data_IF_276103233459
#
_entry.id   IF_276103233459
#
_cell.length_a   1.000
_cell.length_b   1.000
_cell.length_c   1.000
_cell.angle_alpha   90.00
_cell.angle_beta   90.00
_cell.angle_gamma   90.00
#
_symmetry.space_group_name_H-M   'P 1'
#
loop_
_entity.id
_entity.type
_entity.pdbx_description
1 polymer ?
#
# COMPACT_ATOMS: atom_id res chain seq x y z
N UNK A 1 -39.92 18.85 -27.21
CA UNK A 1 -39.42 18.11 -25.54
C UNK A 1 -37.76 17.71 -25.81
N UNK A 2 -36.89 18.34 -25.02
CA UNK A 2 -35.69 18.14 -24.78
C UNK A 2 -35.89 16.90 -24.04
N UNK A 3 -34.92 16.31 -24.97
CA UNK A 3 -34.75 14.35 -24.42
C UNK A 3 -33.34 14.55 -22.67
N UNK A 4 -33.94 13.92 -21.80
CA UNK A 4 -33.69 14.02 -20.51
C UNK A 4 -32.36 13.43 -20.64
N UNK A 5 -30.91 13.33 -20.60
CA UNK A 5 -29.96 12.88 -20.36
C UNK A 5 -29.52 11.88 -19.30
N UNK A 6 -30.01 10.68 -18.30
CA UNK A 6 -29.37 10.25 -17.32
C UNK A 6 -27.85 10.18 -17.39
N UNK A 7 -27.41 11.17 -16.33
CA UNK A 7 -25.63 10.90 -16.71
C UNK A 7 -25.86 9.88 -15.34
N UNK A 8 -24.97 8.57 -15.64
CA UNK A 8 -24.65 7.48 -15.04
C UNK A 8 -23.94 7.83 -13.81
N UNK A 9 -24.42 7.21 -12.38
CA UNK A 9 -23.79 7.80 -11.31
C UNK A 9 -22.18 7.32 -11.56
N UNK A 10 -21.86 8.71 -10.72
CA UNK A 10 -20.30 8.65 -10.55
C UNK A 10 -19.77 7.50 -9.80
N UNK A 11 -18.58 6.35 -10.48
CA UNK A 11 -18.36 5.46 -9.53
C UNK A 11 -18.38 5.60 -8.13
N UNK A 12 -18.84 5.42 -7.02
CA UNK A 12 -18.72 5.81 -5.69
C UNK A 12 -17.11 5.02 -5.26
N UNK A 13 -16.07 6.09 -5.07
CA UNK A 13 -14.86 5.37 -4.77
C UNK A 13 -15.07 4.69 -3.39
N UNK A 14 -14.56 3.28 -3.35
CA UNK A 14 -14.97 2.54 -1.74
C UNK A 14 -14.79 3.50 -0.62
N UNK A 15 -15.79 3.24 0.28
CA UNK A 15 -15.13 4.31 1.57
C UNK A 15 -14.10 3.36 2.27
N UNK A 16 -13.18 4.08 2.81
CA UNK A 16 -11.91 2.99 3.67
C UNK A 16 -12.54 2.56 4.58
N UNK A 17 -11.70 1.31 5.00
CA UNK A 17 -11.98 0.19 5.91
C UNK A 17 -11.77 0.60 6.63
N UNK A 18 -10.00 1.42 6.70
CA UNK A 18 -9.66 1.28 7.48
C UNK A 18 -8.43 2.35 7.87
N UNK A 19 -7.89 2.92 9.29
CA UNK A 19 -6.76 3.93 9.07
C UNK A 19 -5.64 3.32 9.18
N UNK A 20 -4.35 3.96 8.59
CA UNK A 20 -2.83 3.49 8.76
C UNK A 20 -1.81 5.08 8.78
N UNK A 21 -0.83 5.06 9.85
CA UNK A 21 0.34 5.59 9.74
C UNK A 21 0.81 5.31 8.69
N UNK A 22 1.60 5.93 7.74
CA UNK A 22 2.69 5.30 7.22
C UNK A 22 4.23 4.94 7.75
N UNK A 23 4.19 6.58 8.84
CA UNK A 23 5.58 6.79 9.58
C UNK A 23 5.54 6.04 10.73
N UNK A 24 4.62 5.10 11.02
CA UNK A 24 4.44 4.51 12.65
C UNK A 24 5.78 2.78 12.38
N UNK A 25 6.05 2.94 13.16
CA UNK A 25 7.48 1.76 13.06
C UNK A 25 6.52 0.49 12.47
N UNK A 26 7.56 -0.33 11.76
CA UNK A 26 6.91 -1.23 10.85
C UNK A 26 7.88 -2.42 11.06
N UNK A 27 7.85 -3.71 11.54
CA UNK A 27 8.91 -5.07 11.70
C UNK A 27 8.18 -5.76 10.51
N UNK A 28 9.71 -6.16 9.77
CA UNK A 28 9.50 -7.56 9.08
C UNK A 28 9.24 -8.65 9.19
N UNK A 29 7.88 -9.61 9.35
CA UNK A 29 7.68 -10.79 9.78
C UNK A 29 8.05 -11.84 9.28
N UNK A 30 9.31 -11.93 8.27
CA UNK A 30 9.73 -12.82 8.30
C UNK A 30 11.51 -12.62 8.61
N UNK A 31 12.41 -11.53 8.30
CA UNK A 31 13.77 -11.20 9.05
C UNK A 31 13.66 -10.30 10.35
N UNK A 32 12.57 -9.97 10.94
CA UNK A 32 12.35 -9.26 12.43
C UNK A 32 13.10 -8.08 12.33
N UNK A 33 13.03 -7.66 10.54
CA UNK A 33 13.99 -6.51 10.83
C UNK A 33 12.99 -5.45 10.68
N UNK A 34 13.29 -3.71 11.67
CA UNK A 34 12.74 -3.15 12.48
C UNK A 34 12.30 -1.61 11.79
N UNK A 35 11.93 -1.04 11.14
CA UNK A 35 12.13 0.16 10.72
C UNK A 35 11.42 1.10 11.74
N UNK A 36 11.60 1.62 12.66
CA UNK A 36 11.25 3.01 13.58
C UNK A 36 10.86 3.77 12.71
N UNK A 37 11.50 4.57 11.68
CA UNK A 37 10.77 5.43 10.35
C UNK A 37 9.48 4.73 9.98
N UNK A 38 8.81 3.74 10.21
CA UNK A 38 7.73 3.58 8.69
C UNK A 38 9.07 2.77 7.63
N UNK A 39 7.60 2.08 6.52
CA UNK A 39 8.14 0.99 5.78
C UNK A 39 8.90 2.33 4.86
N UNK A 40 10.51 2.16 4.44
CA UNK A 40 11.03 2.92 3.89
C UNK A 40 10.91 2.75 2.34
N UNK A 41 9.99 1.19 1.90
CA UNK A 41 9.74 1.89 0.27
C UNK A 41 8.50 3.14 0.28
N UNK A 42 8.03 3.51 1.15
CA UNK A 42 7.08 5.05 1.06
C UNK A 42 8.02 5.81 0.59
N UNK A 43 9.44 5.71 0.67
CA UNK A 43 9.59 6.68 0.18
C UNK A 43 9.91 6.89 -1.36
N UNK A 44 9.62 6.04 -2.13
CA UNK A 44 9.21 5.70 -3.34
C UNK A 44 7.75 5.75 -3.65
N UNK A 45 7.80 6.94 -4.92
CA UNK A 45 6.07 6.80 -5.91
C UNK A 45 5.77 5.21 -6.20
N UNK A 46 4.82 5.40 -6.54
CA UNK A 46 4.62 3.94 -6.78
C UNK A 46 4.35 3.42 -8.42
N UNK A 47 4.83 3.40 -8.91
CA UNK A 47 4.47 3.15 -10.43
C UNK A 47 3.15 2.52 -10.94
N UNK A 48 3.19 1.05 -10.02
CA UNK A 48 2.29 -0.09 -10.45
C UNK A 48 0.74 0.51 -10.04
N UNK A 49 0.38 1.41 -9.41
CA UNK A 49 -0.72 1.72 -8.95
C UNK A 49 -0.68 3.31 -8.75
N UNK A 50 0.54 4.24 -9.17
CA UNK A 50 0.26 5.54 -9.41
C UNK A 50 0.04 6.49 -8.14
N UNK A 51 0.46 5.51 -6.96
CA UNK A 51 0.57 6.49 -5.37
C UNK A 51 1.99 7.38 -5.04
N UNK A 52 1.71 8.08 -4.96
CA UNK A 52 3.12 9.31 -4.72
C UNK A 52 3.67 8.79 -3.19
N UNK A 53 4.68 9.47 -3.09
CA UNK A 53 5.27 9.13 -1.80
C UNK A 53 4.93 9.17 -0.64
N UNK A 54 5.07 8.66 0.18
CA UNK A 54 4.44 9.22 1.33
C UNK A 54 2.85 8.84 1.69
N UNK A 55 2.67 8.03 0.64
CA UNK A 55 0.74 7.88 0.69
C UNK A 55 0.42 5.94 0.25
N UNK A 56 -0.40 5.48 0.87
CA UNK A 56 -0.55 4.16 0.52
C UNK A 56 -1.23 4.02 -0.51
N UNK A 57 -0.62 2.71 -1.15
CA UNK A 57 -0.99 2.79 -2.15
C UNK A 57 -2.49 2.62 -2.73
N UNK A 58 -2.98 2.84 -3.56
CA UNK A 58 -4.62 3.47 -3.95
C UNK A 58 -5.13 2.14 -4.73
N UNK A 59 -5.15 0.60 -4.41
CA UNK A 59 -5.53 0.01 -5.33
C UNK A 59 -7.07 -0.03 -4.61
N UNK A 60 -7.76 -0.40 -5.34
CA UNK A 60 -9.75 -0.66 -5.31
C UNK A 60 -9.95 -1.79 -4.49
N UNK A 61 -9.49 -2.78 -5.08
CA UNK A 61 -9.34 -4.08 -4.53
C UNK A 61 -9.20 -4.29 -2.82
N UNK A 62 -8.61 -3.69 -1.79
CA UNK A 62 -8.00 -3.84 -1.03
C UNK A 62 -6.23 -4.03 -0.87
N UNK A 63 -5.85 -4.33 0.70
CA UNK A 63 -4.61 -4.95 0.48
C UNK A 63 -3.67 -4.00 0.99
N UNK A 64 -4.25 -2.46 1.04
CA UNK A 64 -3.45 -1.06 0.72
C UNK A 64 -2.62 -1.09 2.39
N UNK A 65 -2.84 -1.82 3.18
CA UNK A 65 -1.62 -1.67 4.48
C UNK A 65 -0.86 -2.31 4.08
N UNK A 66 -0.52 -2.89 2.54
CA UNK A 66 1.19 -3.77 2.06
C UNK A 66 0.91 -2.38 1.35
N UNK A 67 2.72 -2.22 1.13
CA UNK A 67 3.20 -2.08 -0.12
C UNK A 67 3.34 -2.75 -1.43
N UNK A 68 2.50 -1.84 -2.79
CA UNK A 68 2.55 -3.05 -3.89
C UNK A 68 4.61 -3.43 -4.36
N UNK A 69 4.13 -4.57 -4.80
CA UNK A 69 5.67 -5.13 -5.26
C UNK A 69 6.48 -4.25 -5.79
N UNK A 70 5.60 -3.73 -6.85
CA UNK A 70 6.18 -2.88 -7.42
C UNK A 70 7.41 -1.60 -7.04
N UNK A 71 6.16 -0.99 -5.94
CA UNK A 71 7.22 0.02 -5.30
C UNK A 71 8.64 -0.84 -3.77
N UNK A 72 7.89 -2.15 -3.65
CA UNK A 72 8.86 -2.77 -3.27
C UNK A 72 10.21 -3.11 -3.95
N UNK A 73 10.10 -3.86 -5.03
CA UNK A 73 11.38 -3.72 -5.80
C UNK A 73 11.95 -2.71 -5.92
N UNK A 74 11.51 -1.48 -5.93
CA UNK A 74 11.77 -0.09 -6.74
C UNK A 74 12.60 0.74 -5.12
N UNK A 75 12.12 0.34 -4.11
CA UNK A 75 13.23 -0.23 -3.20
C UNK A 75 14.55 -0.40 -2.70
N UNK A 76 13.82 -1.55 -2.80
CA UNK A 76 15.02 -2.04 -3.43
C UNK A 76 16.52 -2.32 -4.30
N UNK A 77 15.79 -1.69 -5.30
CA UNK A 77 16.90 -1.09 -6.36
C UNK A 77 17.79 0.19 -6.06
N UNK A 78 17.03 0.86 -5.38
CA UNK A 78 17.02 2.47 -4.95
C UNK A 78 18.50 2.00 -3.40
N UNK A 79 18.39 0.89 -3.14
CA UNK A 79 18.88 0.69 -1.41
C UNK A 79 18.33 1.19 -0.34
N UNK A 80 17.41 1.23 -0.53
CA UNK A 80 16.49 1.97 0.52
C UNK A 80 16.04 0.68 1.51
N UNK A 81 15.66 -0.17 0.38
CA UNK A 81 15.35 -1.30 1.17
C UNK A 81 16.39 -2.46 1.70
N UNK A 82 16.71 -2.61 2.73
CA UNK A 82 17.63 -4.11 2.50
C UNK A 82 17.26 -5.45 2.12
N UNK A 83 18.44 -6.02 2.14
CA UNK A 83 17.87 -7.91 1.33
C UNK A 83 17.34 -8.59 2.70
N UNK A 84 16.26 -9.42 2.51
CA UNK A 84 15.85 -10.18 3.52
C UNK A 84 16.53 -11.52 3.21
N UNK A 85 17.07 -12.19 4.12
CA UNK A 85 17.54 -13.66 4.40
C UNK A 85 16.33 -14.56 4.47
N UNK A 86 15.61 -14.41 5.21
CA UNK A 86 14.44 -15.17 5.64
C UNK A 86 13.37 -14.82 4.85
N UNK A 87 13.72 -14.84 2.99
CA UNK A 87 12.04 -14.64 2.20
C UNK A 87 12.01 -15.60 1.65
N UNK A 88 10.81 -16.00 0.94
CA UNK A 88 10.01 -17.18 0.38
C UNK A 88 10.65 -17.00 -0.99
N UNK A 89 10.66 -17.41 -2.06
CA UNK A 89 10.61 -17.86 -3.56
C UNK A 89 10.35 -16.09 -4.50
N UNK A 90 9.96 -15.35 -3.45
CA UNK A 90 9.37 -13.93 -4.55
C UNK A 90 10.49 -12.80 -4.00
N UNK A 91 11.34 -12.89 -2.88
CA UNK A 91 11.99 -12.14 -2.10
C UNK A 91 11.44 -10.83 -1.91
N UNK A 92 10.43 -11.02 -1.19
CA UNK A 92 10.00 -9.72 -0.21
C UNK A 92 9.38 -9.54 0.91
N UNK A 93 9.23 -8.54 1.90
CA UNK A 93 9.54 -8.37 3.19
C UNK A 93 7.68 -8.25 3.27
N UNK A 94 7.68 -8.99 4.38
CA UNK A 94 5.87 -8.90 5.32
C UNK A 94 5.79 -7.74 6.17
N UNK A 95 5.93 -6.56 5.87
CA UNK A 95 5.59 -5.63 6.75
C UNK A 95 4.00 -4.81 6.39
N UNK A 96 3.35 -5.49 7.15
CA UNK A 96 1.95 -4.67 6.96
C UNK A 96 1.86 -3.67 8.04
N UNK A 97 1.11 -2.41 7.95
CA UNK A 97 1.12 -1.46 8.60
C UNK A 97 0.17 -1.65 9.22
N UNK A 98 0.34 -0.81 10.54
CA UNK A 98 -0.74 -1.02 11.72
C UNK A 98 -1.66 -0.52 11.12
N UNK A 99 -3.16 -0.92 11.56
CA UNK A 99 -4.63 -0.49 11.26
C UNK A 99 -4.97 -0.23 12.11
N UNK A 100 -5.89 0.91 12.28
CA UNK A 100 -6.74 1.46 13.04
C UNK A 100 -8.15 1.67 12.33
N UNK A 101 -9.46 1.75 13.52
CA UNK A 101 -10.83 2.49 12.94
C UNK A 101 -11.09 3.83 13.08
N UNK A 102 -10.27 4.03 14.11
CA UNK A 102 -10.32 5.44 14.48
C UNK A 102 -9.48 6.42 13.32
N UNK A 103 -9.57 7.56 12.63
CA UNK A 103 -8.46 8.26 12.15
C UNK A 103 -6.98 9.32 13.44
N UNK A 104 -6.44 8.75 13.49
CA UNK A 104 -5.53 9.87 14.08
C UNK A 104 -5.40 10.99 13.21
N UNK A 105 -4.28 12.23 13.66
CA UNK A 105 -3.82 13.30 12.93
C UNK A 105 -3.04 12.41 11.06
N UNK A 106 -2.05 11.86 11.34
CA UNK A 106 -0.83 11.42 10.85
C UNK A 106 -1.68 9.82 9.79
N UNK A 107 -3.11 9.29 10.50
CA UNK A 107 -3.29 8.46 9.36
C UNK A 107 -3.85 8.85 8.15
N UNK A 108 -3.38 7.81 7.33
CA UNK A 108 -3.59 7.50 5.66
C UNK A 108 -4.55 7.09 5.77
N UNK A 109 -5.97 6.95 4.92
CA UNK A 109 -7.32 6.16 4.99
C UNK A 109 -6.84 5.24 3.42
N UNK A 110 -7.09 4.00 4.04
CA UNK A 110 -6.71 2.63 3.36
C UNK A 110 -8.10 1.66 3.24
N UNK A 111 -7.94 1.28 2.07
CA UNK A 111 -8.81 0.06 1.57
C UNK A 111 -7.87 -1.25 2.73
N UNK A 112 -8.76 -1.95 3.40
CA UNK A 112 -7.60 -3.26 3.99
C UNK A 112 -8.67 -4.10 3.60
N UNK A 113 -7.99 -5.60 3.20
CA UNK A 113 -8.44 -6.96 3.18
C UNK A 113 -7.58 -7.63 1.65
N UNK A 114 -7.94 -9.12 1.86
CA UNK A 114 -6.99 -9.62 0.79
C UNK A 114 -6.47 -8.29 -0.59
N UNK A 115 -4.54 -8.79 -0.41
CA UNK A 115 -4.28 -8.44 -1.92
C UNK A 115 -4.72 -8.62 -3.19
N UNK A 116 -5.31 -8.17 -4.11
CA UNK A 116 -4.81 -8.92 -5.22
C UNK A 116 -4.24 -9.78 -5.62
N UNK A 117 -4.60 -10.99 -5.35
CA UNK A 117 -3.44 -12.03 -6.40
C UNK A 117 -2.57 -11.05 -7.65
N UNK A 118 -1.26 -11.72 -7.55
CA UNK A 118 -0.41 -11.03 -8.56
C UNK A 118 -1.23 -11.16 -9.57
N UNK A 119 -1.99 -9.82 -10.26
CA UNK A 119 -2.22 -9.67 -11.48
C UNK A 119 -0.75 -9.26 -11.95
N UNK A 120 -0.03 -10.31 -12.73
CA UNK A 120 1.16 -10.03 -13.48
C UNK A 120 0.68 -8.77 -14.86
N UNK A 121 1.42 -7.56 -15.10
CA UNK A 121 1.56 -6.55 -15.37
C UNK A 121 1.93 -7.49 -17.06
N UNK A 122 1.20 -7.88 -17.93
CA UNK A 122 1.36 -8.41 -19.25
C UNK A 122 1.88 -7.29 -20.00
#
# INVERSE_FOLDING_TARGET
MRPITFLPPAPKKPAPSRWACVDASVTCRRCHHEWPDGDPAYQMACRGCGAPAGQPCCRPEGGNERVCFQRDQDARRAGVLIPCEGLSWDGRHDKPLTLSLSRSSDAHAVLSGAPPARRFAA
#
